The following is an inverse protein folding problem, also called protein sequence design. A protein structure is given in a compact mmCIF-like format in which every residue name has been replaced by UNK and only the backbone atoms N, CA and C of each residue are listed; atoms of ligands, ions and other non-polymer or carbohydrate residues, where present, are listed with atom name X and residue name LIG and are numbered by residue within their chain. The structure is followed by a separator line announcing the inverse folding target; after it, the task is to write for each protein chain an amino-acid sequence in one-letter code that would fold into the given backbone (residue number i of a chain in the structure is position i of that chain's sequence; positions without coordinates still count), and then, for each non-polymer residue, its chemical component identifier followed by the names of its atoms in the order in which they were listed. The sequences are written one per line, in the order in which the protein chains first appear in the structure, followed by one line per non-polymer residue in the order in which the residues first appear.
data_IF_804302140205
#
_entry.id   IF_804302140205
#
_cell.length_a   1.000
_cell.length_b   1.000
_cell.length_c   1.000
_cell.angle_alpha   90.00
_cell.angle_beta   90.00
_cell.angle_gamma   90.00
#
_symmetry.space_group_name_H-M   'P 1'
#
loop_
_entity.id
_entity.type
_entity.pdbx_description
1 polymer ?
#
# COMPACT_ATOMS: atom_id res chain seq x y z
N UNK A 1 -23.19 15.15 -62.19
CA UNK A 1 -22.21 15.86 -62.02
C UNK A 1 -21.87 14.39 -61.22
N UNK A 2 -20.16 13.59 -61.44
CA UNK A 2 -19.83 12.45 -60.83
C UNK A 2 -19.31 12.38 -59.48
N UNK A 3 -19.44 12.06 -58.61
CA UNK A 3 -18.80 11.90 -57.38
C UNK A 3 -17.34 12.71 -57.30
N UNK A 4 -16.83 11.69 -58.01
CA UNK A 4 -14.82 12.07 -58.75
C UNK A 4 -14.77 14.06 -58.42
N UNK A 5 -15.75 14.11 -59.28
CA UNK A 5 -15.90 15.47 -59.88
C UNK A 5 -16.13 16.57 -58.91
N UNK A 6 -16.84 16.20 -57.74
CA UNK A 6 -17.52 16.98 -56.75
C UNK A 6 -15.90 17.04 -55.38
N UNK A 7 -15.60 15.74 -55.50
CA UNK A 7 -14.62 15.87 -54.49
C UNK A 7 -13.09 16.15 -54.89
N UNK A 8 -12.88 16.37 -56.57
CA UNK A 8 -12.08 17.26 -57.13
C UNK A 8 -12.18 18.82 -56.87
N UNK A 9 -13.15 19.21 -56.88
CA UNK A 9 -13.58 20.97 -56.84
C UNK A 9 -13.37 20.97 -55.25
N UNK A 10 -14.28 19.81 -54.49
CA UNK A 10 -13.36 20.08 -52.67
C UNK A 10 -12.22 20.39 -52.65
N UNK A 11 -11.74 19.47 -53.13
CA UNK A 11 -10.09 19.41 -52.15
C UNK A 11 -9.57 20.82 -53.17
N UNK A 12 -9.69 21.42 -54.26
CA UNK A 12 -9.05 22.55 -55.20
C UNK A 12 -9.63 23.65 -54.44
N UNK A 13 -10.88 23.73 -53.43
CA UNK A 13 -10.88 24.99 -52.85
C UNK A 13 -10.59 25.12 -51.49
N UNK A 14 -10.14 23.81 -50.96
CA UNK A 14 -9.42 24.06 -49.43
C UNK A 14 -8.28 24.65 -50.17
N UNK A 15 -7.61 24.12 -51.07
CA UNK A 15 -5.98 24.48 -51.67
C UNK A 15 -6.41 26.37 -52.05
N UNK A 16 -7.39 26.71 -52.64
CA UNK A 16 -7.19 27.98 -52.72
C UNK A 16 -7.43 29.15 -51.63
N UNK A 17 -7.81 28.63 -50.60
CA UNK A 17 -8.14 29.53 -49.32
C UNK A 17 -7.27 28.81 -48.27
N UNK A 18 -6.16 28.82 -48.20
CA UNK A 18 -4.86 27.99 -47.48
C UNK A 18 -4.71 28.29 -45.83
N UNK A 19 -4.97 29.76 -45.95
CA UNK A 19 -5.27 30.21 -44.25
C UNK A 19 -6.30 29.60 -43.72
N UNK A 20 -7.64 30.35 -44.30
CA UNK A 20 -8.63 29.34 -43.72
C UNK A 20 -9.06 27.89 -43.31
N UNK A 21 -8.39 27.19 -44.27
CA UNK A 21 -8.70 25.61 -44.03
C UNK A 21 -7.64 25.23 -43.56
N UNK A 22 -6.19 25.61 -42.86
CA UNK A 22 -5.16 25.61 -42.21
C UNK A 22 -5.67 26.11 -40.74
N UNK A 23 -6.93 27.28 -40.39
CA UNK A 23 -7.04 27.70 -39.29
C UNK A 23 -7.99 26.40 -38.88
N UNK A 24 -9.00 26.32 -39.81
CA UNK A 24 -10.00 25.12 -39.22
C UNK A 24 -9.58 24.05 -39.27
N UNK A 25 -8.73 23.41 -39.80
CA UNK A 25 -8.18 22.01 -39.22
C UNK A 25 -7.05 22.48 -38.11
N UNK A 26 -6.80 23.21 -37.45
CA UNK A 26 -5.71 23.84 -36.63
C UNK A 26 -6.94 23.16 -35.47
N UNK A 27 -7.71 24.29 -35.70
CA UNK A 27 -8.89 24.53 -34.40
C UNK A 27 -9.52 22.89 -34.17
N UNK A 28 -10.37 22.05 -35.16
CA UNK A 28 -10.64 20.44 -34.83
C UNK A 28 -8.93 19.66 -34.42
N UNK A 29 -8.20 20.29 -34.65
CA UNK A 29 -7.21 19.15 -34.34
C UNK A 29 -6.68 19.47 -32.29
N UNK A 30 -6.60 20.61 -32.12
CA UNK A 30 -6.76 21.30 -31.43
C UNK A 30 -7.73 20.82 -29.92
N UNK A 31 -9.12 21.00 -30.84
CA UNK A 31 -10.01 20.85 -29.87
C UNK A 31 -10.10 18.86 -29.66
N UNK A 32 -10.17 17.91 -30.64
CA UNK A 32 -9.55 16.53 -30.43
C UNK A 32 -8.58 16.60 -29.64
N UNK A 33 -7.60 16.64 -29.57
CA UNK A 33 -6.82 16.63 -28.82
C UNK A 33 -7.01 16.79 -27.53
N UNK A 34 -7.26 17.75 -26.94
CA UNK A 34 -7.38 18.48 -25.68
C UNK A 34 -8.61 17.45 -25.25
N UNK A 35 -9.84 16.99 -25.79
CA UNK A 35 -10.79 15.98 -25.22
C UNK A 35 -9.94 14.78 -25.11
N UNK A 36 -9.30 14.23 -26.29
CA UNK A 36 -8.30 12.66 -25.37
C UNK A 36 -7.48 12.79 -24.35
N UNK A 37 -6.76 13.81 -24.26
CA UNK A 37 -5.98 14.31 -22.97
C UNK A 37 -6.59 14.05 -21.65
N UNK A 38 -8.04 14.64 -21.91
CA UNK A 38 -8.73 14.82 -20.63
C UNK A 38 -9.18 13.72 -20.10
N UNK A 39 -9.61 12.91 -21.07
CA UNK A 39 -10.04 11.43 -21.13
C UNK A 39 -9.42 10.11 -20.75
N UNK A 40 -8.08 10.93 -21.22
CA UNK A 40 -6.64 9.47 -20.62
C UNK A 40 -6.60 10.40 -19.59
N UNK A 41 -6.28 11.30 -18.84
CA UNK A 41 -6.03 11.49 -17.48
C UNK A 41 -7.20 10.98 -16.76
N UNK A 42 -8.62 11.46 -16.88
CA UNK A 42 -9.38 10.61 -15.45
C UNK A 42 -9.70 8.89 -15.78
N UNK A 43 -8.95 8.47 -17.15
CA UNK A 43 -8.49 6.99 -16.60
C UNK A 43 -7.37 6.60 -15.70
N UNK A 44 -6.39 7.60 -16.19
CA UNK A 44 -5.41 7.13 -15.41
C UNK A 44 -5.73 7.57 -13.68
N UNK A 45 -6.33 8.48 -13.75
CA UNK A 45 -6.50 8.93 -11.74
C UNK A 45 -7.18 7.84 -11.42
N UNK A 46 -8.77 7.37 -12.03
CA UNK A 46 -9.70 6.24 -10.96
C UNK A 46 -9.05 5.05 -11.32
N UNK A 47 -8.07 4.80 -11.94
CA UNK A 47 -6.97 2.91 -11.78
C UNK A 47 -6.04 3.82 -10.42
N UNK A 48 -5.54 5.09 -10.28
CA UNK A 48 -4.51 5.30 -8.83
C UNK A 48 -5.08 5.09 -8.04
N UNK A 49 -6.75 6.06 -8.23
CA UNK A 49 -7.04 5.86 -6.97
C UNK A 49 -8.05 4.46 -6.34
N UNK A 50 -8.42 4.01 -7.29
CA UNK A 50 -8.75 2.27 -7.12
C UNK A 50 -7.22 1.56 -6.56
N UNK A 51 -6.58 2.05 -7.67
CA UNK A 51 -5.05 1.05 -6.67
C UNK A 51 -4.85 1.06 -5.76
N UNK A 52 -4.97 2.69 -4.86
CA UNK A 52 -4.48 3.03 -3.86
C UNK A 52 -5.35 3.03 -2.69
N UNK A 53 -6.80 2.64 -2.50
CA UNK A 53 -7.85 2.48 -1.94
C UNK A 53 -8.11 1.06 -1.95
N UNK A 54 -7.49 0.28 -2.63
CA UNK A 54 -7.14 -1.39 -2.55
C UNK A 54 -6.10 -1.79 -1.33
N UNK A 55 -5.08 -0.93 -1.47
CA UNK A 55 -3.93 -1.47 -1.21
C UNK A 55 -4.03 -0.56 0.87
N UNK A 56 -4.69 0.58 0.59
CA UNK A 56 -5.79 0.75 1.75
C UNK A 56 -6.34 -0.62 2.77
N UNK A 57 -7.09 -1.45 2.04
CA UNK A 57 -7.45 -2.58 2.50
C UNK A 57 -9.03 -2.09 2.46
N UNK A 58 -9.42 -1.79 1.11
CA UNK A 58 -10.95 -1.23 1.28
C UNK A 58 -11.96 -2.88 1.28
N UNK A 59 -12.54 -2.29 2.77
CA UNK A 59 -13.50 -3.24 3.62
C UNK A 59 -13.15 -3.67 4.91
N UNK A 60 -11.06 -3.40 4.75
CA UNK A 60 -11.11 -3.88 6.58
C UNK A 60 -11.44 -2.63 7.12
N UNK A 61 -12.12 -3.23 8.92
CA UNK A 61 -12.00 -1.91 9.79
C UNK A 61 -11.57 -2.54 10.72
N UNK A 62 -11.21 -1.41 11.99
CA UNK A 62 -10.28 -2.03 12.94
C UNK A 62 -11.45 -1.55 14.44
N UNK A 63 -10.97 -2.36 15.11
CA UNK A 63 -11.75 -2.49 16.09
C UNK A 63 -10.66 -2.19 17.35
N UNK A 64 -10.82 -1.24 18.07
CA UNK A 64 -9.73 -0.55 19.06
C UNK A 64 -10.79 -0.17 20.80
N UNK A 65 -10.09 -0.55 21.62
CA UNK A 65 -10.14 0.47 22.43
C UNK A 65 -9.98 1.65 23.19
N UNK A 66 -11.54 2.41 23.14
CA UNK A 66 -10.92 3.77 23.27
C UNK A 66 -10.10 4.26 24.63
N UNK A 67 -9.17 4.55 24.20
CA UNK A 67 -8.48 5.38 25.18
C UNK A 67 -8.17 6.60 25.17
N UNK A 68 -9.21 7.71 25.26
CA UNK A 68 -9.33 8.74 25.01
C UNK A 68 -8.69 9.47 26.76
N UNK A 69 -8.54 10.42 26.52
CA UNK A 69 -8.55 11.05 27.98
C UNK A 69 -9.31 11.47 28.40
N UNK A 70 -9.49 10.76 30.09
CA UNK A 70 -10.69 10.83 30.80
C UNK A 70 -11.53 9.78 30.60
N UNK A 71 -11.60 8.40 29.59
CA UNK A 71 -12.02 7.06 29.53
C UNK A 71 -11.06 6.36 30.79
N UNK A 72 -11.99 5.85 31.43
CA UNK A 72 -11.62 4.47 32.40
C UNK A 72 -11.36 2.98 31.98
N UNK A 73 -11.20 2.26 31.20
CA UNK A 73 -11.20 0.74 31.16
C UNK A 73 -10.58 0.32 32.22
N UNK A 74 -11.23 -0.76 32.19
CA UNK A 74 -11.50 -1.90 32.84
C UNK A 74 -10.39 -2.86 32.38
N UNK A 75 -10.27 -3.99 32.84
CA UNK A 75 -9.40 -4.74 32.33
C UNK A 75 -10.31 -6.33 31.93
N UNK A 76 -11.99 -6.43 31.53
CA UNK A 76 -13.00 -7.14 31.23
C UNK A 76 -13.06 -6.40 30.26
N UNK A 77 -12.48 -5.11 29.64
CA UNK A 77 -12.84 -4.15 28.58
C UNK A 77 -12.20 -4.83 27.19
N UNK A 78 -11.15 -5.35 27.83
CA UNK A 78 -9.86 -5.45 26.91
C UNK A 78 -10.69 -6.58 25.84
N UNK A 79 -10.01 -6.77 24.67
CA UNK A 79 -10.36 -7.38 23.67
C UNK A 79 -9.20 -9.11 23.90
N UNK A 80 -10.46 -10.17 23.85
CA UNK A 80 -9.78 -10.75 23.99
C UNK A 80 -9.56 -12.38 22.73
N UNK A 81 -9.11 -13.31 22.99
CA UNK A 81 -9.31 -14.48 22.03
C UNK A 81 -10.43 -15.06 21.57
N UNK A 82 -11.38 -15.12 22.73
CA UNK A 82 -12.93 -15.15 22.48
C UNK A 82 -13.40 -14.24 21.63
N UNK A 83 -13.09 -13.13 21.70
CA UNK A 83 -13.96 -11.77 20.76
C UNK A 83 -13.31 -12.34 19.24
N UNK A 84 -12.34 -12.76 18.86
CA UNK A 84 -11.49 -13.15 17.86
C UNK A 84 -12.33 -14.20 17.45
N UNK A 85 -12.35 -15.12 17.91
CA UNK A 85 -13.63 -16.34 17.87
C UNK A 85 -15.01 -15.83 17.13
N UNK A 86 -15.63 -14.85 18.04
CA UNK A 86 -16.54 -14.65 18.07
C UNK A 86 -16.94 -13.68 16.21
N UNK A 87 -15.76 -12.81 16.08
CA UNK A 87 -16.15 -11.94 15.09
C UNK A 87 -15.63 -12.75 13.77
N UNK A 88 -15.19 -13.88 13.81
CA UNK A 88 -14.48 -14.81 12.72
C UNK A 88 -15.83 -15.77 12.16
N UNK A 89 -17.11 -15.91 13.44
CA UNK A 89 -18.14 -16.07 12.69
C UNK A 89 -19.12 -15.57 12.30
N UNK A 90 -18.83 -13.97 12.24
CA UNK A 90 -20.39 -13.01 11.70
C UNK A 90 -19.82 -13.33 9.94
N UNK A 91 -20.96 -13.76 9.95
CA UNK A 91 -20.90 -14.00 7.67
C UNK A 91 -20.42 -12.19 7.24
N UNK A 92 -19.81 -12.63 6.34
CA UNK A 92 -19.13 -11.49 5.39
C UNK A 92 -17.73 -10.92 6.10
N UNK A 93 -17.15 -11.61 7.38
CA UNK A 93 -15.91 -11.35 7.48
C UNK A 93 -14.78 -12.64 7.16
N UNK A 94 -13.64 -12.46 6.42
CA UNK A 94 -13.27 -13.18 5.30
C UNK A 94 -11.72 -13.71 6.51
N UNK A 95 -11.28 -12.82 7.20
CA UNK A 95 -10.19 -13.29 8.32
C UNK A 95 -10.35 -12.00 8.89
N UNK A 96 -9.65 -12.33 10.28
CA UNK A 96 -9.70 -11.59 11.69
C UNK A 96 -7.94 -11.49 12.52
N UNK A 97 -7.49 -10.48 12.20
CA UNK A 97 -6.36 -10.82 12.97
C UNK A 97 -5.90 -9.39 14.18
N UNK A 98 -5.74 -9.78 15.19
CA UNK A 98 -5.14 -9.69 16.50
C UNK A 98 -4.03 -8.56 16.31
N UNK A 99 -3.76 -7.40 16.21
CA UNK A 99 -2.26 -6.60 16.22
C UNK A 99 -1.93 -6.31 17.69
N UNK A 100 -0.73 -6.05 18.16
CA UNK A 100 -0.40 -5.35 18.85
C UNK A 100 1.14 -4.54 18.74
N UNK A 101 0.98 -3.15 18.67
CA UNK A 101 1.81 -2.33 18.42
C UNK A 101 2.70 -1.98 19.68
N UNK A 102 4.00 -1.69 19.69
CA UNK A 102 4.83 -1.11 20.55
C UNK A 102 5.88 -0.71 19.85
N UNK A 103 6.53 0.53 20.17
CA UNK A 103 7.73 1.51 20.20
C UNK A 103 9.12 0.73 20.68
N UNK A 104 9.53 0.36 19.79
CA UNK A 104 10.92 -0.50 20.35
C UNK A 104 12.54 0.37 19.57
N UNK A 105 13.19 0.29 20.68
CA UNK A 105 15.03 0.88 19.55
C UNK A 105 15.43 -0.28 18.85
N UNK A 106 15.62 0.59 17.51
CA UNK A 106 17.07 -0.45 17.41
C UNK A 106 17.79 0.53 17.06
N UNK A 107 19.26 -0.18 17.49
CA UNK A 107 20.74 -0.12 17.40
C UNK A 107 21.25 -0.57 15.87
N UNK A 108 21.30 0.92 14.82
CA UNK A 108 21.45 0.74 13.48
C UNK A 108 23.14 0.57 13.78
N UNK A 109 24.02 1.59 14.40
CA UNK A 109 25.24 1.12 14.34
C UNK A 109 25.34 1.80 15.71
N UNK A 110 27.05 2.06 16.37
CA UNK A 110 26.67 2.35 17.77
C UNK A 110 26.75 3.67 18.37
N UNK A 111 26.98 4.74 17.38
CA UNK A 111 26.30 5.82 17.89
C UNK A 111 25.14 5.95 16.92
N UNK A 112 24.38 5.45 16.75
CA UNK A 112 22.95 5.69 15.95
C UNK A 112 21.43 4.99 16.36
N UNK A 113 21.08 5.51 17.17
CA UNK A 113 19.35 4.57 18.23
C UNK A 113 18.30 5.39 17.21
N UNK A 114 17.62 4.42 16.36
CA UNK A 114 16.05 4.88 16.31
C UNK A 114 14.99 4.22 16.61
N UNK A 115 13.80 4.73 16.82
CA UNK A 115 12.54 4.22 17.28
C UNK A 115 11.77 3.78 16.12
N UNK A 116 11.28 2.90 16.17
CA UNK A 116 10.38 2.06 15.40
C UNK A 116 9.34 1.79 16.00
N UNK A 117 8.12 1.75 14.92
CA UNK A 117 7.33 0.76 15.62
C UNK A 117 6.84 -0.54 15.43
N UNK A 118 7.18 -1.27 16.40
CA UNK A 118 6.83 -2.79 15.71
C UNK A 118 5.31 -3.04 16.38
N UNK A 119 4.96 -4.05 15.17
CA UNK A 119 4.15 -4.89 15.36
C UNK A 119 3.72 -6.02 15.03
N UNK A 120 3.66 -6.60 16.63
CA UNK A 120 3.44 -7.94 16.53
C UNK A 120 1.88 -9.01 15.90
N UNK A 121 1.74 -10.01 14.81
CA UNK A 121 0.64 -10.12 14.12
C UNK A 121 0.82 -11.92 13.95
N UNK A 122 -0.43 -12.10 13.83
CA UNK A 122 -0.82 -13.42 12.88
C UNK A 122 -0.52 -13.56 11.80
N UNK A 123 -1.33 -14.86 11.51
CA UNK A 123 -1.34 -15.46 10.13
C UNK A 123 -2.26 -14.57 8.65
N UNK A 124 -2.87 -14.35 9.98
CA UNK A 124 -4.90 -13.65 9.00
C UNK A 124 -4.32 -12.17 8.26
N UNK A 125 -3.08 -11.32 9.89
CA UNK A 125 -2.99 -10.08 9.50
C UNK A 125 -2.26 -10.00 7.61
N UNK A 126 -1.78 -11.11 6.90
CA UNK A 126 -1.32 -10.71 5.41
C UNK A 126 -2.32 -11.00 4.68
N UNK A 127 -3.75 -11.51 4.98
CA UNK A 127 -4.56 -11.70 4.04
C UNK A 127 -5.36 -10.38 4.21
N UNK A 128 -5.02 -9.72 5.43
CA UNK A 128 -6.18 -8.21 5.62
C UNK A 128 -4.99 -7.24 4.58
N UNK A 129 -3.82 -7.70 4.96
CA UNK A 129 -2.74 -6.40 4.70
C UNK A 129 -2.59 -6.47 3.27
N UNK A 130 -2.25 -5.64 2.69
CA UNK A 130 -2.06 -5.74 0.92
C UNK A 130 -0.07 -5.73 1.05
N UNK A 131 0.25 -6.11 1.95
CA UNK A 131 1.48 -6.06 1.93
C UNK A 131 2.42 -7.04 1.05
N UNK A 132 3.17 -6.38 -0.02
CA UNK A 132 3.91 -7.48 -1.41
C UNK A 132 5.52 -7.47 -0.47
N UNK A 133 5.58 -8.88 -0.43
CA UNK A 133 7.14 -9.48 -0.06
C UNK A 133 8.13 -9.00 -1.67
N UNK A 134 9.33 -8.23 -1.18
CA UNK A 134 10.34 -7.75 -2.14
C UNK A 134 11.66 -8.73 -2.04
N UNK A 135 11.58 -9.75 -0.81
CA UNK A 135 13.17 -10.37 -0.76
C UNK A 135 12.30 -10.96 0.70
N UNK A 136 12.35 -12.46 0.22
CA UNK A 136 12.27 -13.16 1.45
C UNK A 136 11.28 -13.72 1.17
N UNK A 137 10.83 -14.20 2.71
CA UNK A 137 9.27 -14.83 2.77
C UNK A 137 8.41 -14.08 4.03
N UNK A 138 7.16 -14.76 3.69
CA UNK A 138 6.66 -14.54 5.41
C UNK A 138 6.99 -15.62 6.10
N UNK A 139 6.14 -15.64 7.23
CA UNK A 139 5.79 -16.20 8.49
C UNK A 139 5.63 -17.57 8.18
N UNK A 140 6.01 -18.82 8.38
CA UNK A 140 5.27 -19.78 8.09
C UNK A 140 4.15 -20.34 9.49
N UNK A 141 2.77 -21.17 9.62
CA UNK A 141 2.45 -21.14 10.53
C UNK A 141 2.67 -22.14 11.62
N UNK A 142 3.78 -22.30 11.91
CA UNK A 142 4.73 -22.97 13.43
C UNK A 142 5.54 -21.69 13.70
N UNK A 143 5.77 -20.75 12.74
CA UNK A 143 6.77 -19.59 13.45
C UNK A 143 5.64 -18.39 14.29
N UNK A 144 4.71 -18.53 13.59
CA UNK A 144 3.64 -17.87 14.61
C UNK A 144 3.50 -18.07 16.41
N UNK A 145 3.67 -19.36 16.41
CA UNK A 145 3.38 -20.23 17.28
C UNK A 145 4.85 -20.45 18.52
N UNK A 146 5.85 -19.77 17.91
CA UNK A 146 7.50 -19.44 18.73
C UNK A 146 7.22 -18.67 19.09
N UNK A 147 8.20 -17.86 20.22
CA UNK A 147 8.14 -16.65 21.00
C UNK A 147 9.36 -15.28 20.17
N UNK A 148 8.44 -15.33 19.19
CA UNK A 148 8.50 -14.19 18.90
C UNK A 148 10.10 -13.47 17.99
N UNK A 149 10.56 -14.44 17.37
CA UNK A 149 12.73 -14.26 17.32
C UNK A 149 12.35 -13.90 15.76
N UNK A 150 11.29 -14.11 14.99
CA UNK A 150 11.59 -13.73 13.34
C UNK A 150 10.66 -12.01 13.27
N UNK A 151 11.21 -11.61 11.97
CA UNK A 151 11.47 -9.97 12.13
C UNK A 151 10.80 -9.92 10.19
N UNK A 152 9.82 -9.18 9.86
CA UNK A 152 9.95 -8.56 8.53
C UNK A 152 10.42 -6.81 8.94
N UNK A 153 10.78 -6.40 8.31
CA UNK A 153 11.32 -4.81 8.03
C UNK A 153 10.42 -4.29 6.55
N UNK A 154 9.99 -3.17 6.80
CA UNK A 154 9.56 -2.53 5.24
C UNK A 154 10.67 -1.99 4.51
N UNK A 155 10.66 -2.09 3.60
CA UNK A 155 12.03 -1.45 2.73
C UNK A 155 12.56 -0.04 3.07
N UNK A 156 11.82 0.75 3.40
CA UNK A 156 12.67 1.88 4.25
C UNK A 156 13.53 1.53 4.98
N UNK A 157 12.98 1.17 6.23
CA UNK A 157 13.75 1.02 7.12
C UNK A 157 14.91 -0.14 7.06
N UNK A 158 14.90 -1.32 5.95
CA UNK A 158 15.69 -2.26 5.46
C UNK A 158 16.49 -1.59 4.96
N UNK A 159 16.47 -0.42 3.87
CA UNK A 159 17.39 0.39 3.05
C UNK A 159 18.01 1.61 4.63
N UNK A 160 17.55 1.62 5.38
CA UNK A 160 17.93 2.97 6.66
C UNK A 160 19.13 1.84 7.30
N UNK A 161 18.76 0.92 7.51
CA UNK A 161 19.44 0.18 8.28
C UNK A 161 21.14 -0.43 7.66
N UNK A 162 20.82 -0.85 6.49
CA UNK A 162 21.52 -1.93 5.69
C UNK A 162 22.15 -1.52 4.46
N UNK A 163 21.58 -0.44 4.12
CA UNK A 163 22.45 0.45 2.88
C UNK A 163 22.36 -0.13 1.91
N UNK A 164 21.33 -0.71 1.35
CA UNK A 164 21.44 -1.80 0.27
C UNK A 164 21.76 -2.86 0.39
N UNK A 165 22.35 -3.59 1.42
CA UNK A 165 22.75 -5.14 1.91
C UNK A 165 21.74 -5.65 2.03
N UNK A 166 21.83 -6.76 1.82
CA UNK A 166 20.66 -7.94 1.69
C UNK A 166 20.50 -8.40 3.72
N UNK A 167 19.66 -8.00 4.70
CA UNK A 167 19.71 -8.40 5.34
C UNK A 167 18.76 -9.27 5.94
N UNK A 168 18.50 -10.43 5.36
CA UNK A 168 17.55 -11.79 5.42
C UNK A 168 18.68 -12.67 6.44
N UNK A 169 18.68 -12.77 7.30
CA UNK A 169 19.47 -14.01 7.63
C UNK A 169 19.73 -13.60 9.04
N UNK A 170 20.13 -11.87 8.78
CA UNK A 170 20.80 -11.38 10.13
C UNK A 170 19.98 -11.22 11.11
N UNK A 171 21.03 -11.20 12.88
CA UNK A 171 20.50 -10.87 13.89
C UNK A 171 20.54 -9.79 14.05
N UNK A 172 18.98 -9.04 14.52
CA UNK A 172 19.44 -7.58 15.22
C UNK A 172 18.50 -8.07 16.81
N UNK A 173 19.18 -6.80 17.21
CA UNK A 173 19.18 -6.93 18.61
C UNK A 173 17.90 -5.57 19.08
N UNK A 174 16.29 -6.19 19.45
CA UNK A 174 15.64 -5.04 19.55
C UNK A 174 15.43 -5.00 21.04
N UNK A 175 15.27 -3.81 21.16
CA UNK A 175 15.06 -3.15 22.58
C UNK A 175 13.81 -2.42 23.27
N UNK A 176 13.01 -3.32 24.22
CA UNK A 176 12.08 -2.51 24.60
C UNK A 176 12.45 -2.17 26.30
N UNK A 177 11.25 -1.40 26.50
CA UNK A 177 11.51 -0.74 27.75
C UNK A 177 12.79 -1.38 28.85
N UNK A 178 12.41 -2.48 29.10
CA UNK A 178 12.86 -3.41 30.48
C UNK A 178 13.88 -4.44 29.96
N UNK A 179 13.57 -5.15 28.58
CA UNK A 179 13.80 -5.96 27.79
C UNK A 179 14.41 -6.05 26.31
N UNK A 180 15.33 -7.21 26.05
CA UNK A 180 16.09 -6.89 24.83
C UNK A 180 15.91 -8.44 24.13
N UNK A 181 15.82 -8.71 23.28
CA UNK A 181 15.27 -9.73 22.58
C UNK A 181 16.48 -9.40 21.51
N UNK A 182 16.68 -10.88 20.29
CA UNK A 182 17.58 -10.98 19.34
C UNK A 182 16.15 -11.73 18.50
N UNK A 183 16.20 -10.83 17.36
CA UNK A 183 15.53 -11.22 16.55
C UNK A 183 16.42 -11.33 14.79
N UNK A 184 15.21 -12.76 14.01
CA UNK A 184 16.30 -12.74 12.72
C UNK A 184 15.24 -12.15 11.49
N UNK A 185 15.87 -11.43 11.10
CA UNK A 185 15.10 -11.03 9.74
C UNK A 185 14.93 -12.01 8.61
N UNK A 186 13.59 -12.72 7.98
CA UNK A 186 13.04 -12.98 7.38
C UNK A 186 12.39 -13.00 5.91
N UNK A 187 12.43 -11.32 6.01
CA UNK A 187 11.88 -10.98 4.73
C UNK A 187 11.80 -9.17 4.70
N UNK A 188 11.58 -8.70 3.37
CA UNK A 188 11.34 -7.41 3.23
C UNK A 188 9.87 -7.27 2.54
N UNK A 189 9.14 -6.36 2.85
CA UNK A 189 7.96 -5.67 2.45
C UNK A 189 7.73 -4.11 2.11
N UNK A 190 6.63 -4.43 1.39
CA UNK A 190 6.54 -2.71 0.73
C UNK A 190 4.59 -2.77 0.83
#
# INVERSE_FOLDING_TARGET
MDFLELLKLSIGNLFSYKIRSFLTMLGIIIGISAVVMMSSRGAGVKENIVGDLNKLGVGNFEISIDTSPGQSYKTEDLLTTKDIEKLKKIEGIEAVSPTSSSFARLNINENRRKMFMLTGVIEDYFKISNYTMLKGRKFLPNEYRKDGKYLLLDSTTAEEMFHGENPIGEKITINFRQNSQTVIIFGIFK
#
